data_IF_706015433281
#
_entry.id   IF_706015433281
#
_cell.length_a   1.000
_cell.length_b   1.000
_cell.length_c   1.000
_cell.angle_alpha   90.00
_cell.angle_beta   90.00
_cell.angle_gamma   90.00
#
_symmetry.space_group_name_H-M   'P 1'
#
loop_
_entity.id
_entity.type
_entity.pdbx_description
1 polymer ?
#
# COMPACT_ATOMS: atom_id res chain seq x y z
N UNK A 1 -59.60 -13.89 48.59
CA UNK A 1 -58.89 -14.65 48.61
C UNK A 1 -57.32 -15.05 48.20
N UNK A 2 -56.27 -14.42 48.71
CA UNK A 2 -55.19 -14.54 48.02
C UNK A 2 -54.64 -14.12 47.09
N UNK A 3 -53.74 -12.58 46.90
CA UNK A 3 -52.09 -12.68 47.39
C UNK A 3 -51.48 -13.45 46.86
N UNK A 4 -50.00 -13.02 46.07
CA UNK A 4 -49.10 -12.24 46.45
C UNK A 4 -48.06 -11.57 45.81
N UNK A 5 -47.53 -10.68 45.69
CA UNK A 5 -46.74 -9.81 45.39
C UNK A 5 -45.38 -10.65 44.75
N UNK A 6 -44.14 -10.12 44.03
CA UNK A 6 -42.99 -9.93 44.10
C UNK A 6 -42.25 -9.40 42.99
N UNK A 7 -41.96 -7.93 43.19
CA UNK A 7 -40.03 -7.50 42.85
C UNK A 7 -39.15 -7.34 43.63
N UNK A 8 -38.31 -7.19 44.26
CA UNK A 8 -37.46 -5.66 42.93
C UNK A 8 -35.91 -6.09 42.65
N UNK A 9 -34.96 -5.15 42.32
CA UNK A 9 -34.01 -4.67 42.55
C UNK A 9 -32.38 -5.68 42.48
N UNK A 10 -31.18 -5.51 41.99
CA UNK A 10 -30.73 -4.18 41.20
C UNK A 10 -29.47 -4.58 41.25
N UNK A 11 -28.30 -3.36 40.27
CA UNK A 11 -27.34 -3.75 39.79
C UNK A 11 -26.28 -3.16 40.88
N UNK A 12 -25.02 -3.42 40.53
CA UNK A 12 -24.36 -3.38 39.17
C UNK A 12 -22.54 -3.78 38.92
N UNK A 13 -22.11 -3.57 37.91
CA UNK A 13 -20.58 -2.98 37.44
C UNK A 13 -19.33 -3.93 38.01
N UNK A 14 -18.63 -4.76 37.42
CA UNK A 14 -17.24 -4.87 37.61
C UNK A 14 -16.69 -4.51 36.17
N UNK A 15 -15.84 -3.33 36.06
CA UNK A 15 -14.91 -2.90 34.33
C UNK A 15 -13.49 -3.82 35.07
N UNK A 16 -12.90 -4.45 33.93
CA UNK A 16 -11.43 -5.06 34.11
C UNK A 16 -11.06 -4.25 32.89
N UNK A 17 -10.21 -3.29 33.22
CA UNK A 17 -8.71 -2.73 31.81
C UNK A 17 -7.65 -2.67 32.71
N UNK A 18 -6.44 -3.98 31.94
CA UNK A 18 -5.28 -3.59 32.92
C UNK A 18 -4.43 -3.44 30.89
N UNK A 19 -3.28 -3.17 30.81
CA UNK A 19 -2.62 -3.05 30.28
C UNK A 19 -1.11 -2.33 30.93
N UNK A 20 0.15 -1.95 30.15
CA UNK A 20 1.11 -3.35 30.73
C UNK A 20 2.11 -2.29 31.77
N UNK A 21 3.31 -3.41 32.82
CA UNK A 21 4.37 -2.84 32.73
C UNK A 21 5.63 -3.65 32.72
N UNK A 22 6.56 -3.38 32.26
CA UNK A 22 7.97 -2.64 32.15
C UNK A 22 8.74 -1.91 33.32
N UNK A 23 9.47 -2.39 33.82
CA UNK A 23 10.28 -2.25 34.90
C UNK A 23 11.63 -2.74 35.37
N UNK A 24 12.28 -1.96 35.63
CA UNK A 24 14.00 -2.04 35.13
C UNK A 24 14.60 -2.41 36.74
N UNK A 25 16.13 -3.23 36.62
CA UNK A 25 16.96 -3.26 37.93
C UNK A 25 16.83 -3.31 39.06
N UNK A 26 17.58 -3.20 40.21
CA UNK A 26 19.26 -3.33 39.96
C UNK A 26 19.71 -4.60 40.94
N UNK A 27 20.84 -4.77 40.96
CA UNK A 27 21.93 -5.82 41.61
C UNK A 27 22.39 -5.57 43.18
N UNK A 28 23.05 -6.22 43.81
CA UNK A 28 24.26 -6.80 44.48
C UNK A 28 24.29 -8.03 44.91
N UNK A 29 25.50 -8.60 45.49
CA UNK A 29 26.92 -8.28 45.98
C UNK A 29 27.31 -9.58 45.64
N UNK A 30 28.61 -9.66 45.36
CA UNK A 30 30.13 -10.65 44.93
C UNK A 30 30.68 -10.80 46.64
N UNK A 31 31.28 -11.99 46.90
CA UNK A 31 32.57 -11.43 47.15
C UNK A 31 33.37 -12.90 46.74
N UNK A 32 34.40 -12.65 45.25
CA UNK A 32 35.64 -12.13 45.39
C UNK A 32 36.75 -13.55 45.68
N UNK A 33 37.34 -14.19 44.34
CA UNK A 33 38.72 -14.76 44.03
C UNK A 33 39.57 -15.15 44.83
N UNK A 34 40.36 -16.22 44.32
CA UNK A 34 41.25 -15.98 42.99
C UNK A 34 41.99 -16.67 42.31
N UNK A 35 42.36 -15.90 41.01
CA UNK A 35 43.60 -15.86 39.52
C UNK A 35 43.13 -17.43 39.19
N UNK A 36 42.67 -17.19 37.86
CA UNK A 36 43.69 -17.96 36.66
C UNK A 36 43.86 -16.77 35.09
N UNK A 37 45.13 -16.36 34.81
CA UNK A 37 45.41 -15.97 33.14
C UNK A 37 44.40 -14.79 32.61
N UNK A 38 44.96 -14.33 31.81
CA UNK A 38 44.52 -13.24 31.34
C UNK A 38 43.94 -14.16 29.84
N UNK A 39 42.19 -14.24 29.77
CA UNK A 39 41.57 -14.49 28.55
C UNK A 39 41.97 -13.70 27.49
N UNK A 40 42.89 -13.97 26.69
CA UNK A 40 42.59 -12.89 25.38
C UNK A 40 41.50 -12.61 24.71
N UNK A 41 40.80 -11.83 25.02
CA UNK A 41 39.06 -11.24 24.29
C UNK A 41 38.76 -11.77 23.03
N UNK A 42 37.77 -12.15 23.33
CA UNK A 42 37.09 -12.56 21.78
C UNK A 42 37.37 -11.74 20.80
N UNK A 43 37.93 -12.20 20.09
CA UNK A 43 38.63 -11.38 18.43
C UNK A 43 36.76 -11.10 17.85
N UNK A 44 37.13 -9.94 17.26
CA UNK A 44 35.67 -9.28 16.44
C UNK A 44 35.48 -10.18 15.11
N UNK A 45 34.93 -11.12 15.09
CA UNK A 45 34.60 -11.77 14.07
C UNK A 45 33.96 -10.96 12.74
N UNK A 46 34.23 -10.67 11.94
CA UNK A 46 33.80 -10.32 10.37
C UNK A 46 33.32 -10.93 10.07
N UNK A 47 32.26 -10.73 8.80
CA UNK A 47 31.76 -11.91 7.93
C UNK A 47 32.82 -12.00 6.69
N UNK A 48 33.29 -13.07 6.60
CA UNK A 48 33.58 -13.59 5.83
C UNK A 48 33.26 -13.57 3.90
N UNK A 49 33.86 -13.93 3.31
CA UNK A 49 33.60 -13.96 1.51
C UNK A 49 31.93 -14.95 1.50
N UNK A 50 31.24 -14.55 0.59
CA UNK A 50 29.97 -15.77 0.41
C UNK A 50 30.17 -16.95 0.20
N UNK A 51 28.89 -17.54 0.92
CA UNK A 51 29.11 -18.98 0.32
C UNK A 51 29.26 -19.23 -0.85
N UNK A 52 29.96 -19.87 -1.36
CA UNK A 52 29.98 -20.78 -3.11
C UNK A 52 28.53 -21.07 -3.78
N UNK A 53 27.98 -21.72 -2.76
CA UNK A 53 26.83 -22.43 -3.22
C UNK A 53 25.87 -21.71 -2.92
N UNK A 54 25.13 -20.69 -2.21
CA UNK A 54 24.07 -20.17 -1.84
C UNK A 54 24.01 -19.01 -1.29
N UNK A 55 24.96 -18.22 -1.76
CA UNK A 55 26.33 -16.67 -1.71
C UNK A 55 25.78 -16.23 -0.38
N UNK A 56 25.10 -16.41 0.70
CA UNK A 56 25.07 -16.08 2.15
C UNK A 56 26.17 -15.90 2.84
N UNK A 57 26.65 -14.74 3.17
CA UNK A 57 27.59 -14.26 3.88
C UNK A 57 27.76 -14.79 5.46
N UNK A 58 28.33 -15.36 6.15
CA UNK A 58 28.50 -15.83 7.15
C UNK A 58 29.98 -15.29 7.95
N UNK A 59 29.68 -15.72 9.32
CA UNK A 59 30.92 -15.51 9.79
C UNK A 59 32.49 -16.13 9.63
N UNK A 60 33.27 -15.17 9.93
CA UNK A 60 34.87 -15.53 9.14
C UNK A 60 35.33 -17.18 9.91
N UNK A 61 35.06 -17.04 10.83
CA UNK A 61 36.10 -18.24 12.02
C UNK A 61 34.58 -19.50 11.91
N UNK A 62 33.32 -19.26 11.12
CA UNK A 62 32.79 -21.11 10.57
C UNK A 62 33.63 -21.44 9.71
N UNK A 63 34.12 -22.50 9.67
CA UNK A 63 34.59 -22.87 8.38
C UNK A 63 33.74 -23.70 7.47
N UNK A 64 32.21 -23.71 7.28
CA UNK A 64 31.39 -24.08 6.99
C UNK A 64 29.95 -22.92 6.82
N UNK A 65 29.56 -23.45 5.71
CA UNK A 65 28.11 -22.28 5.81
C UNK A 65 27.25 -22.75 6.37
N UNK A 66 26.73 -21.76 7.24
CA UNK A 66 25.38 -22.40 8.41
C UNK A 66 24.04 -23.41 7.73
N UNK A 67 23.79 -22.39 6.64
CA UNK A 67 22.64 -22.54 5.20
C UNK A 67 22.37 -24.27 4.80
N UNK A 68 24.24 -24.16 3.78
CA UNK A 68 23.97 -25.17 3.03
C UNK A 68 25.16 -26.50 3.05
N UNK A 69 25.98 -26.03 4.50
CA UNK A 69 27.07 -26.95 4.86
C UNK A 69 28.50 -26.73 3.81
N UNK A 70 28.25 -26.28 3.15
CA UNK A 70 29.64 -25.83 1.98
C UNK A 70 30.75 -25.91 2.83
N UNK A 71 31.77 -25.92 2.66
CA UNK A 71 33.26 -25.37 3.12
C UNK A 71 33.53 -24.72 2.15
N UNK A 72 32.71 -24.15 0.86
CA UNK A 72 33.39 -23.30 -0.04
C UNK A 72 32.85 -22.17 0.19
N UNK A 73 33.43 -20.65 0.08
CA UNK A 73 33.81 -19.42 -0.11
C UNK A 73 33.89 -19.09 -1.33
N UNK A 74 33.01 -18.12 -1.87
CA UNK A 74 33.58 -17.73 -3.11
C UNK A 74 34.62 -16.64 -3.19
N UNK A 75 36.20 -17.06 -3.80
CA UNK A 75 37.22 -16.76 -4.01
C UNK A 75 37.70 -15.54 -4.10
N UNK A 76 38.16 -14.65 -3.50
CA UNK A 76 38.75 -12.89 -3.85
C UNK A 76 39.07 -13.41 -5.15
N UNK A 77 38.22 -12.94 -6.10
CA UNK A 77 38.87 -13.24 -7.82
C UNK A 77 40.07 -11.83 -7.68
N UNK A 78 41.29 -12.16 -7.11
CA UNK A 78 42.42 -11.63 -7.39
C UNK A 78 42.80 -11.31 -8.95
N UNK A 79 41.99 -10.22 -9.18
CA UNK A 79 42.78 -9.60 -10.57
C UNK A 79 44.27 -9.34 -10.41
N UNK A 80 45.33 -10.02 -10.40
CA UNK A 80 46.23 -9.87 -11.23
C UNK A 80 46.16 -8.25 -11.98
N UNK A 81 46.63 -7.34 -10.80
CA UNK A 81 46.56 -6.14 -11.73
C UNK A 81 47.66 -6.18 -12.50
N UNK A 82 47.65 -6.16 -13.77
CA UNK A 82 49.04 -5.59 -15.01
C UNK A 82 49.83 -5.15 -14.30
N UNK A 83 51.35 -5.39 -14.00
CA UNK A 83 51.97 -4.73 -13.40
C UNK A 83 51.60 -3.37 -14.23
N UNK A 84 51.26 -2.32 -13.95
CA UNK A 84 51.36 -0.80 -13.88
C UNK A 84 52.95 -0.79 -14.10
N UNK A 85 53.56 -0.46 -15.17
CA UNK A 85 54.90 0.40 -15.12
C UNK A 85 54.49 1.71 -14.17
N UNK A 86 55.54 2.39 -13.40
CA UNK A 86 55.61 2.92 -12.88
C UNK A 86 56.06 4.10 -13.51
N UNK A 87 55.63 4.50 -14.79
CA UNK A 87 55.16 6.26 -15.56
C UNK A 87 53.67 6.83 -14.58
N UNK A 88 54.23 7.89 -14.05
CA UNK A 88 52.78 9.15 -13.56
C UNK A 88 51.57 8.65 -14.43
N UNK A 89 51.03 7.84 -14.46
CA UNK A 89 49.68 8.33 -15.50
C UNK A 89 49.08 9.63 -15.51
N UNK A 90 49.37 10.73 -16.36
CA UNK A 90 48.76 11.67 -17.03
C UNK A 90 47.53 12.11 -16.17
N UNK A 91 47.38 13.01 -15.16
CA UNK A 91 46.34 12.88 -14.41
C UNK A 91 44.88 13.35 -14.77
N UNK A 92 45.42 14.28 -15.75
CA UNK A 92 44.52 14.43 -16.87
C UNK A 92 43.81 13.84 -17.77
N UNK A 93 44.47 13.30 -18.54
CA UNK A 93 44.24 11.76 -19.33
C UNK A 93 43.17 10.90 -18.69
N UNK A 94 43.67 10.38 -17.38
CA UNK A 94 42.73 9.74 -16.49
C UNK A 94 40.94 10.15 -16.45
N UNK A 95 41.57 11.43 -15.81
CA UNK A 95 40.47 12.83 -15.92
C UNK A 95 39.56 12.34 -16.82
N UNK A 96 39.81 12.56 -18.04
CA UNK A 96 39.03 12.26 -19.38
C UNK A 96 38.56 11.58 -19.50
N UNK A 97 39.69 10.10 -19.16
CA UNK A 97 38.94 8.95 -19.73
C UNK A 97 37.58 8.79 -18.62
N UNK A 98 37.86 9.22 -17.24
CA UNK A 98 36.54 8.64 -16.48
C UNK A 98 35.82 9.57 -16.52
N UNK A 99 35.57 10.78 -17.38
CA UNK A 99 34.80 11.50 -18.10
C UNK A 99 33.87 10.81 -19.26
N UNK A 100 34.53 9.95 -19.79
CA UNK A 100 34.10 9.73 -21.29
C UNK A 100 33.52 8.57 -20.35
N UNK A 101 33.67 7.48 -19.87
CA UNK A 101 33.20 6.18 -18.94
C UNK A 101 31.84 6.97 -18.21
N UNK A 102 31.79 8.01 -17.93
CA UNK A 102 30.97 8.11 -16.31
C UNK A 102 29.86 8.87 -17.78
N UNK A 103 29.90 9.57 -18.46
CA UNK A 103 28.97 9.66 -19.52
C UNK A 103 28.04 8.78 -20.49
N UNK A 104 28.82 7.68 -21.18
CA UNK A 104 28.85 6.65 -21.44
C UNK A 104 28.03 5.41 -20.79
N UNK A 105 28.46 5.34 -19.35
CA UNK A 105 27.37 4.53 -18.43
C UNK A 105 26.53 5.53 -18.26
N UNK A 106 26.34 6.56 -17.95
CA UNK A 106 25.06 7.29 -17.69
C UNK A 106 24.03 6.99 -18.87
N UNK A 107 24.57 7.14 -19.93
CA UNK A 107 23.53 6.84 -20.82
C UNK A 107 23.12 6.32 -21.26
N UNK A 108 23.82 4.76 -21.10
CA UNK A 108 23.40 3.40 -20.64
C UNK A 108 22.84 3.08 -19.55
N UNK A 109 22.54 3.83 -18.64
CA UNK A 109 21.97 3.70 -16.93
C UNK A 109 20.23 4.51 -17.72
N UNK A 110 20.44 5.07 -18.66
CA UNK A 110 19.66 6.33 -18.62
C UNK A 110 18.25 5.70 -19.56
N UNK A 111 18.62 5.03 -21.08
CA UNK A 111 18.77 4.12 -21.90
C UNK A 111 17.92 2.94 -21.38
N UNK A 112 18.60 2.38 -20.78
CA UNK A 112 17.72 1.17 -19.90
C UNK A 112 16.76 1.13 -18.84
N UNK A 113 16.74 2.39 -18.30
CA UNK A 113 15.75 3.24 -17.52
C UNK A 113 14.29 3.36 -18.25
N UNK A 114 14.73 3.99 -19.44
CA UNK A 114 13.38 4.92 -20.12
C UNK A 114 13.30 3.69 -20.87
N UNK A 115 13.54 2.58 -21.41
CA UNK A 115 13.10 1.02 -21.62
C UNK A 115 12.14 0.37 -20.60
N UNK A 116 12.44 0.37 -19.64
CA UNK A 116 11.38 -0.34 -18.30
C UNK A 116 10.58 0.50 -18.36
N UNK A 117 11.22 2.21 -17.76
CA UNK A 117 9.39 2.83 -17.70
C UNK A 117 8.66 2.65 -18.71
N UNK A 118 8.90 3.24 -20.06
CA UNK A 118 8.08 2.46 -21.39
C UNK A 118 7.12 1.87 -21.18
N UNK A 119 7.66 0.33 -21.16
CA UNK A 119 6.54 -1.22 -20.96
C UNK A 119 5.91 -0.89 -19.71
N UNK A 120 6.20 -0.50 -18.63
CA UNK A 120 5.32 -0.48 -17.09
C UNK A 120 4.21 1.14 -17.07
N UNK A 121 4.92 2.22 -17.67
CA UNK A 121 3.94 3.38 -17.86
C UNK A 121 2.55 3.27 -18.58
N UNK A 122 2.31 2.21 -19.54
CA UNK A 122 1.48 2.05 -20.62
C UNK A 122 0.54 1.20 -20.38
N UNK A 123 0.86 -0.10 -19.12
CA UNK A 123 0.16 -0.88 -18.91
C UNK A 123 -1.51 -0.77 -18.46
N UNK A 124 -2.51 -1.60 -19.23
CA UNK A 124 -3.53 -1.44 -18.74
C UNK A 124 -3.40 -2.17 -17.02
N UNK A 125 -4.03 -1.81 -16.61
CA UNK A 125 -4.32 -2.41 -14.79
C UNK A 125 -5.56 -3.26 -15.31
N UNK A 126 -6.65 -3.66 -16.01
CA UNK A 126 -7.06 -4.53 -16.31
C UNK A 126 -6.79 -5.49 -17.31
N UNK A 127 -5.35 -6.04 -17.15
CA UNK A 127 -4.89 -7.86 -17.74
C UNK A 127 -5.97 -8.55 -17.77
N UNK A 128 -6.47 -9.01 -17.10
CA UNK A 128 -7.89 -9.95 -17.06
C UNK A 128 -8.85 -9.68 -18.02
N UNK A 129 -9.64 -8.54 -18.51
CA UNK A 129 -10.00 -8.18 -19.79
C UNK A 129 -9.19 -8.37 -21.07
N UNK A 130 -7.94 -8.81 -21.53
CA UNK A 130 -7.49 -8.68 -22.48
C UNK A 130 -7.18 -10.59 -23.14
N UNK A 131 -8.07 -10.47 -23.69
CA UNK A 131 -8.13 -12.16 -24.27
C UNK A 131 -6.91 -12.82 -25.20
N UNK A 132 -5.58 -11.47 -25.53
CA UNK A 132 -4.71 -12.28 -26.69
C UNK A 132 -3.46 -11.44 -26.24
N UNK A 133 -3.75 -10.60 -25.14
CA UNK A 133 -2.11 -10.34 -24.61
C UNK A 133 -2.13 -9.00 -24.23
N UNK A 134 -0.90 -8.00 -24.04
CA UNK A 134 -0.85 -6.97 -23.43
C UNK A 134 -1.52 -5.57 -24.71
N UNK A 135 -2.22 -4.93 -23.83
CA UNK A 135 -2.91 -3.93 -24.71
C UNK A 135 -2.62 -2.84 -23.47
N UNK A 136 -2.82 -1.26 -24.15
CA UNK A 136 -2.21 -0.27 -23.58
C UNK A 136 -3.58 0.18 -23.15
N UNK A 137 -4.02 1.14 -21.60
CA UNK A 137 -5.27 1.33 -21.70
C UNK A 137 -5.60 2.70 -22.46
N UNK A 138 -6.65 2.76 -23.68
CA UNK A 138 -7.43 3.68 -23.74
C UNK A 138 -7.50 4.72 -22.72
N UNK A 139 -8.05 4.61 -22.03
CA UNK A 139 -8.34 5.85 -20.94
C UNK A 139 -7.90 5.56 -19.63
N UNK A 140 -7.41 7.09 -19.18
CA UNK A 140 -6.19 6.78 -17.93
C UNK A 140 -7.12 6.45 -16.98
N UNK A 141 -6.09 5.85 -15.81
CA UNK A 141 -7.04 5.09 -14.34
C UNK A 141 -7.84 5.65 -13.61
N UNK A 142 -7.61 6.92 -13.38
CA UNK A 142 -8.36 7.83 -12.51
C UNK A 142 -9.43 8.21 -13.27
N UNK A 143 -9.77 8.32 -14.60
CA UNK A 143 -10.66 8.66 -15.74
C UNK A 143 -11.75 7.21 -15.80
N UNK A 144 -11.40 6.06 -15.89
CA UNK A 144 -12.26 4.99 -15.58
C UNK A 144 -12.74 4.80 -14.10
N UNK A 145 -11.50 5.31 -12.92
CA UNK A 145 -12.18 5.02 -11.25
C UNK A 145 -13.86 6.00 -11.54
N UNK A 146 -13.38 7.00 -11.92
CA UNK A 146 -14.74 8.46 -11.77
C UNK A 146 -15.96 8.20 -12.72
N UNK A 147 -15.56 6.61 -13.87
CA UNK A 147 -16.59 6.55 -14.43
C UNK A 147 -17.52 5.00 -13.74
N UNK A 148 -16.83 4.45 -13.02
CA UNK A 148 -17.27 3.22 -12.06
C UNK A 148 -18.01 3.60 -10.84
N UNK A 149 -17.21 4.70 -10.25
CA UNK A 149 -17.52 5.23 -9.18
C UNK A 149 -19.39 5.85 -9.45
N UNK A 150 -19.24 6.19 -10.55
CA UNK A 150 -20.84 6.90 -11.17
C UNK A 150 -21.35 5.84 -11.67
N UNK A 151 -20.92 5.09 -12.60
CA UNK A 151 -22.00 4.00 -12.10
C UNK A 151 -22.52 3.28 -11.21
N UNK A 152 -21.84 3.06 -10.71
CA UNK A 152 -21.88 2.14 -8.43
C UNK A 152 -22.93 3.34 -8.08
N UNK A 153 -22.79 4.63 -7.83
CA UNK A 153 -23.59 5.72 -7.34
C UNK A 153 -24.88 5.17 -7.97
N UNK A 154 -25.15 5.35 -9.39
CA UNK A 154 -26.61 5.04 -9.52
C UNK A 154 -27.43 3.91 -9.92
N UNK A 155 -26.50 2.81 -9.83
CA UNK A 155 -26.90 1.50 -9.18
C UNK A 155 -27.56 1.36 -7.64
N UNK A 156 -26.37 2.03 -7.05
CA UNK A 156 -27.39 1.90 -5.57
C UNK A 156 -28.24 2.52 -5.75
N UNK A 157 -28.42 3.84 -6.48
CA UNK A 157 -29.89 4.99 -6.42
C UNK A 157 -30.79 3.71 -7.05
N UNK A 158 -30.61 2.96 -7.80
CA UNK A 158 -31.62 1.92 -7.85
C UNK A 158 -32.56 1.03 -7.02
N UNK A 159 -31.62 0.33 -6.18
CA UNK A 159 -31.86 0.07 -4.73
C UNK A 159 -32.64 0.69 -3.75
N UNK A 160 -33.36 1.75 -3.92
CA UNK A 160 -34.28 2.17 -2.95
C UNK A 160 -35.27 0.87 -2.09
N UNK A 161 -34.82 0.95 -1.24
CA UNK A 161 -36.31 0.26 -0.18
C UNK A 161 -37.50 0.86 -0.63
N UNK A 162 -38.52 -0.67 -0.39
CA UNK A 162 -40.29 -1.10 -0.88
C UNK A 162 -40.69 0.29 0.18
N UNK A 163 -40.30 0.30 1.81
CA UNK A 163 -40.74 0.97 2.18
C UNK A 163 -40.46 2.45 2.15
N UNK A 164 -40.03 3.40 1.75
CA UNK A 164 -39.22 4.55 1.28
C UNK A 164 -39.85 4.80 0.12
N UNK A 165 -40.18 3.55 -1.18
CA UNK A 165 -40.59 4.14 -2.14
C UNK A 165 -42.24 4.46 -2.27
N UNK A 166 -42.46 3.11 -1.37
CA UNK A 166 -44.12 3.58 -0.91
C UNK A 166 -44.52 4.46 -0.21
N UNK A 167 -43.65 5.40 0.59
CA UNK A 167 -43.81 6.47 1.22
C UNK A 167 -43.22 7.54 0.27
N UNK A 168 -42.62 7.76 -0.50
CA UNK A 168 -42.49 8.88 -1.09
C UNK A 168 -43.60 8.71 -2.33
N UNK A 169 -44.02 7.95 -3.12
CA UNK A 169 -45.60 7.68 -3.56
C UNK A 169 -46.41 8.37 -2.81
N UNK A 170 -46.41 8.09 -1.49
CA UNK A 170 -47.91 7.81 -0.47
C UNK A 170 -47.48 9.67 -0.62
N UNK A 171 -46.51 10.07 0.20
CA UNK A 171 -46.59 11.60 0.32
C UNK A 171 -46.91 12.38 -1.39
N UNK A 172 -46.83 11.98 -2.29
CA UNK A 172 -46.40 12.80 -3.43
C UNK A 172 -48.02 12.31 -4.02
N UNK A 173 -48.89 11.49 -3.89
CA UNK A 173 -50.26 11.09 -3.94
C UNK A 173 -50.82 11.93 -3.51
N UNK A 174 -50.54 12.17 -2.22
CA UNK A 174 -51.67 12.80 -1.65
C UNK A 174 -51.26 14.45 -1.21
N UNK A 175 -50.58 14.72 -1.99
CA UNK A 175 -50.13 16.49 -1.82
C UNK A 175 -50.98 17.20 -2.76
N UNK A 176 -51.85 16.66 -3.19
CA UNK A 176 -53.05 17.65 -4.86
C UNK A 176 -54.27 16.52 -4.95
N UNK A 177 -55.22 15.90 -3.86
CA UNK A 177 -56.32 15.17 -3.89
C UNK A 177 -57.49 15.57 -5.15
N UNK A 178 -57.09 17.00 -5.52
CA UNK A 178 -57.52 17.65 -6.54
C UNK A 178 -58.16 17.08 -7.73
N UNK A 179 -57.18 16.09 -8.69
CA UNK A 179 -57.44 15.44 -9.82
C UNK A 179 -56.87 14.46 -9.60
N UNK A 180 -57.25 13.36 -10.06
CA UNK A 180 -56.72 11.66 -10.12
C UNK A 180 -55.78 11.40 -11.09
N UNK A 181 -56.06 12.12 -11.72
CA UNK A 181 -55.28 11.87 -13.06
C UNK A 181 -53.78 12.51 -13.04
N UNK A 182 -53.31 13.62 -12.09
CA UNK A 182 -52.28 14.08 -11.67
C UNK A 182 -51.46 13.28 -10.86
N UNK A 183 -52.21 12.65 -9.81
CA UNK A 183 -51.84 11.73 -8.62
C UNK A 183 -50.45 10.77 -8.92
N UNK A 184 -50.84 10.28 -10.09
CA UNK A 184 -50.06 8.98 -10.55
C UNK A 184 -48.83 9.60 -10.93
N UNK A 185 -48.93 10.87 -11.74
CA UNK A 185 -47.85 12.13 -12.59
C UNK A 185 -46.77 12.41 -11.58
N UNK A 186 -47.31 12.70 -10.25
CA UNK A 186 -46.98 13.40 -9.31
C UNK A 186 -45.70 12.17 -8.29
N UNK A 187 -46.53 11.28 -8.05
CA UNK A 187 -45.66 9.89 -7.35
C UNK A 187 -44.79 9.56 -8.46
N UNK A 188 -44.50 9.56 -9.89
CA UNK A 188 -43.59 9.07 -10.80
C UNK A 188 -42.94 10.21 -10.75
N UNK A 189 -42.56 11.39 -10.99
CA UNK A 189 -42.12 12.39 -10.72
C UNK A 189 -40.99 12.43 -8.90
N UNK A 190 -41.83 12.20 -8.31
CA UNK A 190 -41.44 11.94 -6.83
C UNK A 190 -40.36 11.57 -7.15
N UNK A 191 -40.75 9.57 -7.46
CA UNK A 191 -39.66 8.48 -7.40
C UNK A 191 -38.51 9.14 -7.97
N UNK A 192 -38.79 9.42 -9.49
CA UNK A 192 -37.67 9.85 -10.02
C UNK A 192 -36.45 10.74 -9.61
N UNK A 193 -37.51 11.95 -8.93
CA UNK A 193 -36.65 12.75 -8.10
C UNK A 193 -35.78 12.31 -6.97
N UNK A 194 -36.35 11.26 -6.21
CA UNK A 194 -35.39 10.54 -5.16
C UNK A 194 -34.25 9.94 -5.64
N UNK A 195 -34.73 9.22 -6.93
CA UNK A 195 -33.10 8.30 -7.47
C UNK A 195 -32.90 9.48 -8.51
N UNK A 196 -32.61 10.03 -8.32
CA UNK A 196 -32.00 11.55 -9.12
C UNK A 196 -31.03 12.05 -7.83
N UNK A 197 -31.54 12.15 -6.45
CA UNK A 197 -31.03 13.09 -5.66
C UNK A 197 -30.12 12.06 -5.16
N UNK A 198 -30.34 10.57 -4.96
CA UNK A 198 -29.65 9.38 -4.94
C UNK A 198 -28.80 9.48 -5.45
N UNK A 199 -28.37 9.68 -6.82
CA UNK A 199 -27.80 9.19 -7.71
C UNK A 199 -26.51 10.32 -7.57
N UNK A 200 -26.41 11.46 -6.95
CA UNK A 200 -25.77 12.36 -6.93
C UNK A 200 -26.29 13.32 -8.05
N UNK A 201 -27.29 13.24 -9.07
CA UNK A 201 -27.81 13.77 -10.17
C UNK A 201 -28.60 15.57 -9.33
N UNK A 202 -27.86 15.87 -8.48
CA UNK A 202 -28.54 16.95 -8.17
C UNK A 202 -29.42 17.88 -9.07
N UNK A 203 -30.87 18.00 -9.56
CA UNK A 203 -31.20 18.80 -10.20
C UNK A 203 -30.60 20.10 -11.21
N UNK A 204 -29.46 19.84 -11.91
CA UNK A 204 -28.67 20.45 -13.02
C UNK A 204 -29.86 20.83 -13.83
N UNK A 205 -30.87 22.13 -13.57
CA UNK A 205 -30.63 23.18 -13.93
C UNK A 205 -28.89 24.32 -14.29
N UNK A 206 -28.36 23.75 -14.88
CA UNK A 206 -26.83 24.16 -14.38
C UNK A 206 -26.52 25.05 -13.69
N UNK A 207 -25.02 25.84 -13.83
CA UNK A 207 -24.57 27.37 -13.42
C UNK A 207 -25.09 27.76 -14.57
N UNK A 208 -26.49 28.35 -14.96
CA UNK A 208 -26.87 29.58 -15.75
C UNK A 208 -26.57 30.67 -14.45
N UNK A 209 -25.40 31.09 -14.74
CA UNK A 209 -25.16 32.03 -14.01
C UNK A 209 -25.57 32.98 -14.92
N UNK A 210 -26.67 34.05 -13.74
CA UNK A 210 -27.10 35.39 -14.96
C UNK A 210 -26.03 36.10 -15.62
N UNK A 211 -25.63 36.12 -16.65
CA UNK A 211 -25.20 36.77 -17.24
C UNK A 211 -25.63 38.45 -16.87
N UNK A 212 -25.15 39.61 -16.93
CA UNK A 212 -25.41 40.96 -16.13
C UNK A 212 -25.31 41.68 -17.14
N UNK A 213 -26.51 41.51 -17.88
CA UNK A 213 -26.59 43.12 -18.95
C UNK A 213 -27.68 44.10 -18.56
#
# INVERSE_FOLDING_TARGET
MNSIFSTPSGKPIIQNVVQPQSEVRPASVVPQSPAAAPQLGAKRVGYGLPCAKCKTYYAADLKACPVCKCPERVTAKTVSAPLVSSGDPDAVALEEERERFLREFKAQVYASHTQINAAASFRCSKDENHQGGFEPAAVCQPCHDRIQERADLLEAALHIDLKEAAQVIYDAVWSDPSDPSKTYLNAAQAILSELRKRAGIGGVLGPLKPRPH
#
